data_IF_469273115685
#
_entry.id   IF_469273115685
#
_cell.length_a   1.000
_cell.length_b   1.000
_cell.length_c   1.000
_cell.angle_alpha   90.00
_cell.angle_beta   90.00
_cell.angle_gamma   90.00
#
_symmetry.space_group_name_H-M   'P 1'
#
loop_
_entity.id
_entity.type
_entity.pdbx_description
1 polymer ?
#
# COMPACT_ATOMS: atom_id res chain seq x y z
N UNK A 1 4.96 12.68 21.68
CA UNK A 1 3.62 12.18 22.25
C UNK A 1 3.24 11.65 22.93
N UNK A 2 2.31 12.31 23.75
CA UNK A 2 1.44 12.12 25.04
C UNK A 2 0.39 11.02 24.70
N UNK A 3 -0.79 11.33 23.43
CA UNK A 3 -1.49 10.57 22.82
C UNK A 3 -1.61 10.54 21.12
N UNK A 4 -2.81 9.87 20.87
CA UNK A 4 -3.28 9.71 19.32
C UNK A 4 -4.16 10.90 19.22
N UNK A 5 -4.40 11.41 18.15
CA UNK A 5 -5.13 12.48 17.76
C UNK A 5 -5.71 11.88 16.52
N UNK A 6 -7.08 11.28 16.67
CA UNK A 6 -7.89 10.63 15.68
C UNK A 6 -8.79 12.26 14.66
N UNK A 7 -8.41 12.61 13.73
CA UNK A 7 -9.58 13.29 12.59
C UNK A 7 -10.23 12.27 11.79
N UNK A 8 -11.69 12.44 11.80
CA UNK A 8 -12.48 11.82 10.89
C UNK A 8 -13.05 12.76 10.49
N UNK A 9 -13.01 12.71 8.86
CA UNK A 9 -13.84 13.52 7.99
C UNK A 9 -15.02 12.84 7.25
N UNK A 10 -16.30 13.10 7.18
CA UNK A 10 -17.81 12.61 6.90
C UNK A 10 -18.23 13.66 6.11
N UNK A 11 -19.40 13.37 5.74
CA UNK A 11 -20.11 14.10 4.93
C UNK A 11 -20.83 15.08 6.41
N UNK A 12 -21.13 14.64 7.45
CA UNK A 12 -21.64 15.14 8.41
C UNK A 12 -20.46 16.03 9.39
N UNK A 13 -19.30 16.11 8.81
CA UNK A 13 -18.39 17.26 8.72
C UNK A 13 -17.32 16.83 9.84
N UNK A 14 -15.79 17.68 10.68
CA UNK A 14 -15.04 16.81 10.83
C UNK A 14 -15.45 16.72 12.45
N UNK A 15 -14.65 15.61 12.50
CA UNK A 15 -14.46 15.07 14.05
C UNK A 15 -12.80 14.76 15.31
N UNK A 16 -12.99 15.04 15.72
CA UNK A 16 -11.57 15.11 16.49
C UNK A 16 -11.57 14.04 17.71
N UNK A 17 -11.13 12.95 18.00
CA UNK A 17 -10.96 12.24 19.02
C UNK A 17 -9.49 11.42 19.45
N UNK A 18 -9.56 12.14 20.79
CA UNK A 18 -8.38 11.99 21.56
C UNK A 18 -7.79 10.53 22.31
N UNK A 19 -7.42 9.92 21.94
CA UNK A 19 -6.89 8.56 22.44
C UNK A 19 -5.54 8.39 23.16
N UNK A 20 -6.15 8.41 24.70
CA UNK A 20 -4.48 8.64 26.12
C UNK A 20 -3.32 7.14 25.73
N UNK A 21 -2.83 7.51 24.75
CA UNK A 21 -1.92 6.47 24.33
C UNK A 21 -0.22 6.83 23.70
N UNK A 22 0.53 6.82 24.47
CA UNK A 22 1.61 7.39 24.84
C UNK A 22 2.51 6.95 23.51
N UNK A 23 3.08 7.71 22.75
CA UNK A 23 3.94 7.70 21.39
C UNK A 23 4.77 6.17 21.35
N UNK A 24 5.70 6.34 22.76
CA UNK A 24 6.49 4.59 22.72
C UNK A 24 5.98 3.55 22.73
N UNK A 25 4.45 3.78 23.59
CA UNK A 25 3.20 2.70 23.34
C UNK A 25 3.05 1.97 22.18
N UNK A 26 2.25 2.95 21.78
CA UNK A 26 2.17 2.83 20.45
C UNK A 26 2.91 2.19 19.31
N UNK A 27 4.38 3.08 19.24
CA UNK A 27 5.72 2.51 18.24
C UNK A 27 5.71 1.12 18.72
N UNK A 28 5.89 0.48 19.70
CA UNK A 28 6.07 -0.76 20.53
C UNK A 28 5.18 -1.56 19.75
N UNK A 29 3.57 -1.37 20.24
CA UNK A 29 2.72 -1.84 19.51
C UNK A 29 2.70 -2.54 17.87
N UNK A 30 2.95 -1.70 17.45
CA UNK A 30 3.28 -1.28 15.62
C UNK A 30 4.52 -2.49 15.33
N UNK A 31 5.74 -2.10 15.85
CA UNK A 31 6.57 -3.29 15.57
C UNK A 31 6.50 -4.87 16.17
N UNK A 32 5.61 -4.80 16.98
CA UNK A 32 4.94 -6.14 17.38
C UNK A 32 4.50 -6.32 16.54
N UNK A 33 2.94 -5.71 15.66
CA UNK A 33 1.93 -6.51 15.04
C UNK A 33 2.85 -6.68 13.65
N UNK A 34 3.78 -5.81 13.64
CA UNK A 34 4.81 -5.95 11.72
C UNK A 34 5.84 -6.94 11.77
N UNK A 35 5.98 -7.35 13.14
CA UNK A 35 6.75 -8.68 13.47
C UNK A 35 5.93 -10.09 13.41
N UNK A 36 4.97 -9.65 13.83
CA UNK A 36 3.60 -11.02 14.14
C UNK A 36 3.17 -11.29 12.74
N UNK A 37 2.54 -10.18 12.22
CA UNK A 37 1.93 -10.53 11.15
C UNK A 37 2.68 -11.21 9.95
N UNK A 38 3.91 -11.19 9.63
CA UNK A 38 5.49 -11.89 9.13
C UNK A 38 5.21 -13.64 9.09
N UNK A 39 4.65 -14.08 10.31
CA UNK A 39 4.89 -15.61 10.48
C UNK A 39 3.22 -15.44 9.82
N UNK A 40 3.40 -16.57 8.74
CA UNK A 40 1.87 -16.96 8.31
C UNK A 40 1.29 -18.46 8.76
N UNK A 41 2.44 -18.67 9.46
CA UNK A 41 2.17 -19.97 10.39
C UNK A 41 1.36 -19.77 11.50
N UNK A 42 1.21 -18.38 12.21
CA UNK A 42 0.59 -18.15 13.56
C UNK A 42 -0.01 -17.15 13.65
N UNK A 43 -1.35 -17.15 14.17
CA UNK A 43 -2.18 -16.11 14.56
C UNK A 43 -1.72 -15.31 15.77
N UNK A 44 -0.33 -15.29 16.31
CA UNK A 44 -0.06 -14.24 17.03
C UNK A 44 -0.58 -12.73 17.35
N UNK A 45 -0.13 -12.23 16.02
CA UNK A 45 -0.57 -11.12 15.45
C UNK A 45 -2.24 -10.47 15.40
N UNK A 46 -2.95 -11.43 16.07
CA UNK A 46 -4.48 -11.08 16.24
C UNK A 46 -4.42 -10.28 17.71
N UNK A 47 -3.85 -10.55 18.71
CA UNK A 47 -3.67 -9.51 20.06
C UNK A 47 -3.40 -8.31 19.86
N UNK A 48 -2.08 -8.00 19.26
CA UNK A 48 -1.55 -6.60 18.65
C UNK A 48 -2.58 -5.96 17.20
N UNK A 49 -3.02 -6.57 16.40
CA UNK A 49 -4.17 -6.17 16.24
C UNK A 49 -5.66 -5.34 16.11
N UNK A 50 -5.79 -6.58 17.40
CA UNK A 50 -6.96 -5.97 18.35
C UNK A 50 -7.04 -4.74 19.07
N UNK A 51 -5.57 -4.49 19.79
CA UNK A 51 -5.02 -3.40 20.50
C UNK A 51 -5.59 -2.16 19.87
N UNK A 52 -4.24 -2.26 18.41
CA UNK A 52 -4.43 -1.28 17.17
C UNK A 52 -5.96 -1.18 17.10
N UNK A 53 -7.10 -1.63 16.75
CA UNK A 53 -8.10 -1.63 16.14
C UNK A 53 -8.88 -0.86 17.79
N UNK A 54 -8.40 -1.04 18.93
CA UNK A 54 -9.18 -0.56 20.01
C UNK A 54 -9.10 1.24 19.74
N UNK A 55 -7.48 1.15 19.70
CA UNK A 55 -6.93 2.76 19.73
C UNK A 55 -7.47 3.52 18.71
N UNK A 56 -7.46 2.55 17.44
CA UNK A 56 -7.11 3.61 16.31
C UNK A 56 -8.87 3.71 14.95
N UNK A 57 -9.88 2.63 15.53
CA UNK A 57 -10.93 2.31 15.00
C UNK A 57 -11.70 2.42 15.81
N UNK A 58 -12.22 1.93 16.75
CA UNK A 58 -13.07 1.68 17.59
C UNK A 58 -13.80 3.18 18.28
N UNK A 59 -12.56 4.19 18.59
CA UNK A 59 -13.26 4.95 19.17
C UNK A 59 -14.29 5.87 18.07
N UNK A 60 -14.43 5.44 16.76
CA UNK A 60 -15.00 6.15 15.56
C UNK A 60 -15.98 5.28 15.00
N UNK A 61 -16.56 4.26 15.95
CA UNK A 61 -16.69 3.26 15.46
C UNK A 61 -18.89 3.32 15.09
N UNK A 62 -18.70 4.63 16.06
CA UNK A 62 -20.46 4.74 15.83
C UNK A 62 -20.55 5.91 15.10
N UNK A 63 -19.63 6.82 14.61
CA UNK A 63 -19.64 7.75 13.62
C UNK A 63 -19.52 7.03 12.25
N UNK A 64 -18.61 5.61 11.66
CA UNK A 64 -18.08 5.19 10.93
C UNK A 64 -19.52 4.40 10.34
N UNK A 65 -20.01 3.62 11.58
CA UNK A 65 -21.28 3.32 11.38
C UNK A 65 -22.71 4.29 10.65
N UNK A 66 -23.17 5.12 11.62
CA UNK A 66 -23.79 5.98 10.81
C UNK A 66 -23.68 6.78 10.12
N UNK A 67 -22.32 7.19 9.17
CA UNK A 67 -22.07 7.96 8.08
C UNK A 67 -22.47 7.00 6.73
N UNK A 68 -22.96 5.44 7.05
CA UNK A 68 -23.16 4.32 5.88
C UNK A 68 -22.52 4.60 4.83
N UNK A 69 -20.95 4.64 5.47
CA UNK A 69 -19.74 4.37 4.48
C UNK A 69 -19.19 3.01 4.02
N UNK A 70 -19.00 3.43 2.64
CA UNK A 70 -18.43 2.01 2.02
C UNK A 70 -16.50 1.95 2.26
N UNK A 71 -15.98 2.98 2.14
CA UNK A 71 -14.73 2.58 1.75
C UNK A 71 -14.30 4.04 2.85
N UNK A 72 -13.44 3.46 3.75
CA UNK A 72 -12.52 4.55 4.88
C UNK A 72 -11.12 4.54 4.20
N UNK A 73 -10.65 6.03 4.15
CA UNK A 73 -9.40 6.55 3.30
C UNK A 73 -8.49 6.93 4.99
N UNK A 74 -7.39 6.12 5.00
CA UNK A 74 -6.74 6.65 6.24
C UNK A 74 -5.46 7.43 5.96
N UNK A 75 -5.23 8.32 6.08
CA UNK A 75 -4.02 9.20 5.84
C UNK A 75 -3.14 9.19 7.48
N UNK A 76 -2.41 8.08 7.57
CA UNK A 76 -1.46 7.49 8.36
C UNK A 76 -0.28 8.60 8.73
N UNK A 77 -0.13 8.69 9.80
CA UNK A 77 1.10 9.52 9.96
C UNK A 77 2.50 8.63 11.10
N UNK A 78 3.95 9.09 10.61
CA UNK A 78 4.75 8.42 11.02
C UNK A 78 4.71 6.76 11.01
N UNK A 79 5.26 6.20 12.30
CA UNK A 79 5.30 4.41 12.10
C UNK A 79 3.67 4.28 11.78
N UNK A 80 3.14 4.79 11.95
CA UNK A 80 1.29 4.04 11.08
C UNK A 80 1.04 3.65 9.84
N UNK A 81 1.87 4.30 8.99
CA UNK A 81 2.39 4.29 7.65
C UNK A 81 2.75 2.82 7.22
N UNK A 82 3.58 2.04 7.96
CA UNK A 82 3.53 0.95 7.94
C UNK A 82 3.32 -0.53 8.15
N UNK A 83 2.07 -0.37 8.69
CA UNK A 83 1.19 -1.49 8.99
C UNK A 83 0.02 -1.52 7.86
N UNK A 84 -0.02 -2.78 7.58
CA UNK A 84 -1.56 -2.95 6.65
C UNK A 84 -2.87 -3.11 7.71
N UNK A 85 -3.42 -1.42 7.08
CA UNK A 85 -4.65 -1.05 8.21
C UNK A 85 -5.76 -1.94 7.70
N UNK A 86 -6.11 -2.81 6.76
CA UNK A 86 -7.13 -3.90 6.53
C UNK A 86 -7.16 -4.68 7.72
N UNK A 87 -5.84 -5.16 8.23
CA UNK A 87 -5.38 -6.29 9.34
C UNK A 87 -5.72 -5.89 10.32
N UNK A 88 -6.28 -4.88 11.07
CA UNK A 88 -6.47 -4.53 12.24
C UNK A 88 -8.17 -5.16 12.23
N UNK A 89 -8.20 -5.58 13.82
CA UNK A 89 -8.97 -6.80 14.00
C UNK A 89 -9.95 -6.57 15.38
N UNK A 90 -11.25 -6.04 15.28
CA UNK A 90 -11.95 -6.01 16.25
C UNK A 90 -12.52 -7.18 17.32
N UNK A 91 -12.00 -8.15 17.02
CA UNK A 91 -12.22 -9.63 18.17
C UNK A 91 -13.22 -10.92 17.44
N UNK A 92 -13.91 -10.19 16.30
CA UNK A 92 -14.79 -10.82 15.37
C UNK A 92 -13.89 -10.89 14.21
N UNK A 93 -13.93 -9.92 13.61
CA UNK A 93 -13.60 -9.48 12.01
C UNK A 93 -12.81 -8.49 11.77
N UNK A 94 -11.80 -8.62 10.33
CA UNK A 94 -10.92 -7.79 10.49
C UNK A 94 -11.74 -6.66 9.65
N UNK A 95 -11.15 -5.44 9.87
CA UNK A 95 -11.54 -4.10 9.29
C UNK A 95 -11.69 -4.25 7.11
N UNK A 96 -11.05 -5.29 7.00
CA UNK A 96 -11.30 -5.24 5.05
C UNK A 96 -12.25 -6.08 5.33
N UNK A 97 -12.91 -6.62 6.49
CA UNK A 97 -14.44 -7.73 5.86
C UNK A 97 -15.85 -6.56 6.27
N UNK A 98 -15.75 -5.94 6.85
CA UNK A 98 -16.42 -4.99 6.80
C UNK A 98 -16.41 -3.74 6.01
N UNK A 99 -14.87 -2.69 5.89
CA UNK A 99 -15.33 -1.27 4.78
C UNK A 99 -13.89 -1.69 3.92
N UNK A 100 -14.19 -0.91 2.65
CA UNK A 100 -12.55 -1.28 1.78
C UNK A 100 -11.86 -0.30 2.52
N UNK A 101 -10.36 -1.21 2.68
CA UNK A 101 -9.82 0.48 3.33
C UNK A 101 -8.06 0.98 2.56
N UNK A 102 -8.92 2.20 2.14
CA UNK A 102 -7.70 2.50 1.43
C UNK A 102 -6.53 3.35 2.15
N UNK A 103 -5.10 3.40 1.68
CA UNK A 103 -3.86 4.45 2.52
C UNK A 103 -3.53 4.97 1.53
N UNK A 104 -3.55 6.65 1.99
CA UNK A 104 -2.81 7.40 1.17
C UNK A 104 -1.81 8.24 1.92
N UNK A 105 -0.81 9.02 1.73
CA UNK A 105 0.18 9.45 2.21
C UNK A 105 -0.15 10.84 2.80
N UNK A 106 -1.26 11.84 1.97
CA UNK A 106 -1.42 12.50 1.96
C UNK A 106 -3.05 12.85 1.30
N UNK A 107 -4.22 13.60 1.50
CA UNK A 107 -4.61 14.24 1.36
C UNK A 107 -5.03 15.20 0.10
N UNK A 108 -3.82 15.77 0.32
CA UNK A 108 -3.25 16.81 -0.68
C UNK A 108 -2.84 16.41 -1.73
N UNK A 109 -2.29 15.55 -1.98
CA UNK A 109 -1.72 14.87 -2.91
C UNK A 109 -2.31 13.66 -3.37
N UNK A 110 -3.99 13.77 -3.29
CA UNK A 110 -4.86 12.80 -3.44
C UNK A 110 -6.11 13.00 -4.24
N UNK A 111 -6.35 12.94 -5.41
CA UNK A 111 -7.52 13.36 -5.95
C UNK A 111 -8.17 12.48 -5.70
N UNK A 112 -9.25 12.90 -4.75
CA UNK A 112 -10.48 12.12 -4.21
C UNK A 112 -11.62 12.29 -5.61
N UNK A 113 -11.92 13.30 -6.56
CA UNK A 113 -12.94 13.60 -7.34
C UNK A 113 -12.38 12.17 -7.87
N UNK A 114 -13.58 12.01 -8.56
CA UNK A 114 -14.38 10.48 -9.23
C UNK A 114 -12.79 10.70 -10.34
N UNK A 115 -11.93 9.97 -10.45
CA UNK A 115 -11.09 10.07 -11.16
C UNK A 115 -11.42 9.80 -12.79
N UNK A 116 -11.84 10.55 -13.46
CA UNK A 116 -11.29 10.66 -15.14
C UNK A 116 -10.67 9.42 -15.51
N UNK A 117 -11.51 8.06 -15.52
CA UNK A 117 -10.72 7.16 -15.69
C UNK A 117 -9.67 7.46 -17.03
N UNK A 118 -9.01 7.39 -16.59
CA UNK A 118 -7.87 7.88 -17.85
C UNK A 118 -7.93 6.32 -18.47
N UNK A 119 -8.38 6.63 -19.64
CA UNK A 119 -8.41 5.95 -20.74
C UNK A 119 -6.76 5.39 -21.15
N UNK A 120 -6.21 5.09 -20.25
CA UNK A 120 -4.35 4.46 -20.65
C UNK A 120 -4.65 3.08 -20.70
N UNK A 121 -3.56 2.31 -21.43
CA UNK A 121 -3.05 0.91 -21.67
C UNK A 121 -2.34 0.32 -20.50
N UNK A 122 -2.43 -0.70 -19.96
CA UNK A 122 -1.87 -1.07 -19.21
C UNK A 122 -0.49 -1.59 -19.85
N UNK A 123 0.54 -1.63 -18.81
CA UNK A 123 1.44 -1.87 -19.48
C UNK A 123 2.03 -2.93 -18.02
N UNK A 124 2.69 -4.20 -18.22
CA UNK A 124 2.75 -5.17 -17.08
C UNK A 124 4.29 -5.50 -17.07
N UNK A 125 5.05 -5.54 -16.14
CA UNK A 125 6.33 -5.60 -16.31
C UNK A 125 6.57 -6.62 -15.43
N UNK A 126 7.83 -7.75 -15.37
CA UNK A 126 7.72 -8.59 -14.64
C UNK A 126 9.48 -9.42 -14.64
N UNK A 127 9.89 -10.19 -13.63
CA UNK A 127 11.18 -11.04 -13.53
C UNK A 127 10.56 -12.20 -13.64
N UNK A 128 11.01 -13.60 -13.99
CA UNK A 128 10.61 -14.64 -14.41
C UNK A 128 12.24 -15.62 -13.92
N UNK A 129 13.46 -14.50 -13.61
CA UNK A 129 14.65 -15.16 -13.72
C UNK A 129 15.32 -15.00 -12.44
N UNK A 130 16.02 -15.46 -11.69
CA UNK A 130 17.27 -14.66 -10.85
C UNK A 130 17.94 -13.52 -11.08
N UNK A 131 17.67 -12.46 -10.94
CA UNK A 131 18.94 -11.25 -10.96
C UNK A 131 18.99 -10.84 -9.67
N UNK A 132 20.50 -10.26 -9.30
CA UNK A 132 21.13 -9.80 -8.05
C UNK A 132 21.66 -10.66 -7.06
N UNK A 133 21.26 -12.09 -7.21
CA UNK A 133 21.10 -13.32 -6.21
C UNK A 133 19.88 -13.37 -5.27
N UNK A 134 18.84 -12.68 -5.79
CA UNK A 134 17.29 -13.00 -5.63
C UNK A 134 16.64 -13.99 -6.53
N UNK A 135 16.02 -15.36 -6.05
CA UNK A 135 15.07 -16.11 -6.17
C UNK A 135 14.40 -15.50 -7.65
N UNK A 136 13.71 -15.77 -8.83
CA UNK A 136 12.77 -15.42 -9.18
C UNK A 136 11.50 -15.74 -8.61
N UNK A 137 10.57 -14.28 -8.47
CA UNK A 137 9.15 -14.59 -8.15
C UNK A 137 8.54 -15.97 -8.80
N UNK A 138 8.27 -16.83 -7.83
CA UNK A 138 7.17 -17.99 -8.05
C UNK A 138 6.35 -17.72 -9.16
N UNK A 139 5.73 -17.15 -8.95
CA UNK A 139 4.09 -16.45 -9.52
C UNK A 139 4.17 -15.81 -10.62
N UNK A 140 5.56 -14.99 -10.86
CA UNK A 140 5.31 -13.50 -11.75
C UNK A 140 4.70 -13.80 -13.28
N UNK A 141 4.67 -15.27 -13.58
CA UNK A 141 4.36 -15.57 -15.07
C UNK A 141 3.41 -15.33 -15.07
N UNK A 142 2.83 -16.20 -14.43
CA UNK A 142 1.56 -16.67 -13.94
C UNK A 142 0.14 -15.33 -13.76
N UNK A 143 0.85 -14.50 -12.66
CA UNK A 143 0.58 -13.39 -12.49
C UNK A 143 0.24 -12.21 -13.80
N UNK A 144 0.97 -12.23 -14.13
CA UNK A 144 1.23 -11.06 -15.39
C UNK A 144 0.23 -11.50 -16.34
N UNK A 145 0.58 -13.00 -16.71
CA UNK A 145 -0.20 -13.66 -17.84
C UNK A 145 -1.72 -13.44 -17.71
N UNK A 146 -2.31 -13.71 -16.55
CA UNK A 146 -3.42 -13.61 -16.23
C UNK A 146 -3.94 -11.72 -15.96
N UNK A 147 -3.40 -11.00 -15.83
CA UNK A 147 -3.50 -9.99 -15.38
C UNK A 147 -3.61 -9.25 -17.33
N UNK A 148 -3.05 -9.61 -18.24
CA UNK A 148 -2.86 -9.58 -19.69
C UNK A 148 -3.81 -10.09 -20.71
N UNK A 149 -4.62 -11.25 -19.61
CA UNK A 149 -5.84 -11.45 -19.74
C UNK A 149 -7.07 -11.02 -20.16
N UNK A 150 -7.11 -10.60 -18.97
CA UNK A 150 -8.56 -9.36 -18.11
C UNK A 150 -8.03 -8.18 -18.90
N UNK A 151 -7.12 -7.36 -19.02
CA UNK A 151 -7.14 -6.27 -19.49
C UNK A 151 -6.17 -5.57 -20.52
N UNK A 152 -5.85 -6.61 -21.05
CA UNK A 152 -4.73 -6.69 -22.04
C UNK A 152 -3.44 -5.75 -21.99
N UNK A 153 -2.89 -4.62 -22.87
CA UNK A 153 -1.73 -4.19 -22.71
C UNK A 153 -0.66 -4.75 -22.86
N UNK A 154 0.44 -3.56 -22.89
CA UNK A 154 1.76 -4.37 -23.27
C UNK A 154 2.83 -5.20 -22.21
N UNK A 155 3.83 -5.72 -22.57
CA UNK A 155 4.22 -6.68 -21.30
C UNK A 155 5.72 -6.39 -21.85
N UNK A 156 6.55 -6.59 -20.50
CA UNK A 156 7.96 -6.31 -20.89
C UNK A 156 8.60 -7.33 -19.77
N UNK A 157 9.06 -8.82 -20.25
CA UNK A 157 9.38 -9.91 -19.45
C UNK A 157 10.96 -9.74 -19.29
N UNK A 158 11.80 -10.00 -18.22
CA UNK A 158 13.22 -10.70 -18.03
C UNK A 158 13.86 -8.97 -18.95
N UNK A 159 14.64 -10.14 -19.47
CA UNK A 159 15.67 -8.64 -20.20
C UNK A 159 14.96 -7.49 -21.02
N UNK A 160 13.81 -7.48 -21.32
CA UNK A 160 12.95 -6.68 -21.90
C UNK A 160 12.13 -5.77 -20.78
N UNK A 161 11.81 -6.30 -19.54
CA UNK A 161 12.12 -5.04 -18.55
C UNK A 161 13.60 -4.80 -17.85
N UNK A 162 13.77 -3.03 -18.39
CA UNK A 162 15.33 -2.51 -17.69
C UNK A 162 14.58 -1.60 -17.23
N UNK A 163 15.33 -0.62 -16.72
CA UNK A 163 14.74 0.77 -16.61
C UNK A 163 14.64 1.59 -17.72
N UNK A 164 15.68 1.51 -18.77
CA UNK A 164 15.55 2.68 -19.83
C UNK A 164 14.25 2.30 -20.99
N UNK A 165 13.95 0.67 -20.84
CA UNK A 165 12.70 0.03 -21.46
C UNK A 165 10.76 0.46 -21.19
N UNK A 166 11.26 0.53 -19.50
CA UNK A 166 10.19 1.05 -18.38
C UNK A 166 9.90 2.90 -18.36
N UNK A 167 10.99 2.93 -18.52
CA UNK A 167 11.49 4.67 -18.32
C UNK A 167 10.36 5.11 -20.38
N UNK A 168 10.63 4.34 -21.40
CA UNK A 168 10.29 4.58 -22.83
C UNK A 168 8.91 4.39 -22.32
N UNK A 169 8.51 2.96 -22.10
CA UNK A 169 7.21 3.09 -22.31
C UNK A 169 6.08 3.69 -21.13
N UNK A 170 6.67 4.50 -19.91
CA UNK A 170 5.87 5.33 -19.08
C UNK A 170 5.81 6.74 -19.76
N UNK A 171 6.85 6.91 -20.74
CA UNK A 171 6.84 8.45 -21.49
C UNK A 171 5.95 8.57 -22.70
N UNK A 172 5.32 7.54 -23.22
CA UNK A 172 4.53 6.85 -24.01
C UNK A 172 2.86 7.04 -23.54
N UNK A 173 2.51 8.53 -23.78
CA UNK A 173 1.15 8.95 -22.68
C UNK A 173 -0.14 7.89 -22.79
N UNK A 174 -0.02 6.70 -23.53
CA UNK A 174 -1.24 6.22 -23.31
C UNK A 174 -0.87 5.32 -22.53
N UNK A 175 -0.02 4.92 -21.72
CA UNK A 175 -0.08 4.07 -20.11
C UNK A 175 -0.70 4.63 -18.81
N UNK A 176 -1.68 4.01 -18.70
CA UNK A 176 -3.05 4.72 -17.48
C UNK A 176 -1.78 4.26 -16.10
N UNK A 177 -1.76 2.85 -16.25
CA UNK A 177 -1.27 1.60 -15.01
C UNK A 177 -0.21 0.82 -15.35
N UNK A 178 0.31 0.95 -15.00
CA UNK A 178 2.12 0.03 -14.63
C UNK A 178 1.88 -1.21 -13.29
N UNK A 179 1.68 -2.41 -13.97
CA UNK A 179 1.36 -3.64 -12.84
C UNK A 179 3.24 -4.17 -12.48
N UNK A 180 3.51 -4.21 -11.75
CA UNK A 180 4.93 -4.78 -11.34
C UNK A 180 4.97 -6.21 -10.72
N UNK A 181 5.38 -7.37 -11.43
CA UNK A 181 5.79 -8.87 -10.89
C UNK A 181 6.93 -8.74 -10.99
N UNK A 182 7.63 -8.37 -9.80
CA UNK A 182 9.00 -8.03 -9.15
C UNK A 182 9.38 -8.22 -8.32
N UNK A 183 10.37 -8.29 -7.77
CA UNK A 183 11.16 -8.43 -6.01
C UNK A 183 11.20 -6.67 -5.68
N UNK A 184 10.49 -6.16 -4.74
CA UNK A 184 10.25 -4.83 -4.39
C UNK A 184 10.93 -5.11 -3.12
N UNK A 185 11.78 -3.98 -2.75
CA UNK A 185 12.70 -3.95 -1.36
C UNK A 185 12.05 -2.30 -0.67
N UNK A 186 11.41 -2.18 0.60
CA UNK A 186 11.19 -1.11 0.74
C UNK A 186 12.38 -0.65 2.47
N UNK A 187 12.83 0.36 2.14
CA UNK A 187 14.07 0.57 3.05
C UNK A 187 13.15 1.65 3.96
N UNK A 188 14.29 1.93 4.66
CA UNK A 188 13.41 3.31 5.50
C UNK A 188 14.15 4.52 5.42
N UNK A 189 14.35 4.75 4.05
CA UNK A 189 14.41 5.97 3.18
C UNK A 189 13.89 5.79 1.70
N UNK A 190 13.29 6.49 0.74
CA UNK A 190 13.18 6.31 -0.43
C UNK A 190 14.31 5.87 -1.49
N UNK A 191 15.62 6.73 -1.18
CA UNK A 191 16.60 5.87 -2.03
C UNK A 191 16.96 4.58 -1.73
N UNK A 192 16.64 3.60 -0.39
CA UNK A 192 16.77 2.36 0.23
C UNK A 192 15.71 1.57 -0.42
N UNK A 193 14.87 2.17 -1.15
CA UNK A 193 13.56 1.09 -1.47
C UNK A 193 13.84 1.15 -3.26
N UNK A 194 13.59 0.10 -3.79
CA UNK A 194 13.43 -0.06 -5.01
C UNK A 194 12.75 -1.43 -5.26
N UNK A 195 12.38 -1.07 -6.55
CA UNK A 195 12.05 -2.22 -7.45
C UNK A 195 13.24 -3.36 -8.42
N UNK A 196 13.23 -4.56 -8.47
CA UNK A 196 14.24 -5.08 -9.29
C UNK A 196 13.59 -4.83 -10.98
N UNK A 197 14.64 -4.67 -11.67
CA UNK A 197 14.56 -4.86 -13.18
C UNK A 197 15.78 -6.24 -13.35
N UNK A 198 15.82 -6.01 -14.64
CA UNK A 198 16.58 -7.03 -15.02
C UNK A 198 17.86 -6.94 -14.83
N UNK A 199 18.37 -5.46 -15.16
CA UNK A 199 19.55 -4.78 -15.31
C UNK A 199 19.92 -3.90 -13.92
N UNK A 200 19.12 -4.14 -12.72
CA UNK A 200 19.06 -3.59 -11.71
C UNK A 200 18.34 -2.67 -10.89
N UNK A 201 18.85 -2.49 -10.12
CA UNK A 201 17.67 -1.56 -8.88
C UNK A 201 16.95 -0.28 -9.77
N UNK A 202 15.90 -0.43 -9.63
CA UNK A 202 15.31 1.07 -10.15
C UNK A 202 14.85 1.79 -8.40
N UNK A 203 15.39 2.60 -7.80
CA UNK A 203 15.16 3.41 -6.62
C UNK A 203 13.58 4.24 -6.92
N UNK A 204 13.06 4.18 -5.55
CA UNK A 204 11.80 5.14 -5.50
C UNK A 204 11.92 6.32 -6.24
N UNK A 205 12.64 6.92 -5.82
CA UNK A 205 13.01 8.64 -6.72
C UNK A 205 13.33 8.46 -7.77
N UNK A 206 13.91 7.50 -8.76
CA UNK A 206 13.89 7.26 -9.76
C UNK A 206 12.33 7.38 -10.41
N UNK A 207 11.95 6.14 -9.83
CA UNK A 207 10.30 6.06 -10.24
C UNK A 207 9.33 7.04 -10.07
N UNK A 208 9.58 8.01 -8.67
CA UNK A 208 8.52 8.92 -8.91
C UNK A 208 9.12 10.17 -9.51
N UNK A 209 10.52 10.04 -10.46
CA UNK A 209 10.88 10.68 -11.25
C UNK A 209 9.97 10.64 -12.58
N UNK A 210 10.10 9.37 -12.95
CA UNK A 210 9.34 8.77 -13.72
C UNK A 210 7.53 8.60 -14.27
N UNK A 211 6.70 8.86 -13.25
CA UNK A 211 5.90 8.68 -13.13
C UNK A 211 5.03 10.35 -12.78
N UNK A 212 6.01 11.46 -12.61
CA UNK A 212 5.94 12.46 -12.45
C UNK A 212 5.29 12.84 -11.20
N UNK A 213 5.66 12.23 -10.09
CA UNK A 213 5.65 12.77 -8.50
C UNK A 213 6.37 13.40 -8.31
N UNK A 214 6.30 14.63 -8.44
CA UNK A 214 7.19 15.57 -7.53
C UNK A 214 6.12 16.18 -6.24
#
# INVERSE_FOLDING_TARGET
>A
IVRIELLLETANGLKQVRVPVAGEKLTKEIRSFRRLIQDSQSQNYLSSAQTLHGWLVAPLQQDLQGAGIHTLVMVADGSLRTIPMGALHDGRHFLVDSLAVAVTPSLALTDLSAAQRRKGSLLSVGLTESVEGLSAPRYAESEVQAIRTLYGGKLLMNKQFSAPSLEEEIKDQGVGIVHVASHTVVGTEARDSFVLAHDGKITMDRLSQLVGLQ
#
